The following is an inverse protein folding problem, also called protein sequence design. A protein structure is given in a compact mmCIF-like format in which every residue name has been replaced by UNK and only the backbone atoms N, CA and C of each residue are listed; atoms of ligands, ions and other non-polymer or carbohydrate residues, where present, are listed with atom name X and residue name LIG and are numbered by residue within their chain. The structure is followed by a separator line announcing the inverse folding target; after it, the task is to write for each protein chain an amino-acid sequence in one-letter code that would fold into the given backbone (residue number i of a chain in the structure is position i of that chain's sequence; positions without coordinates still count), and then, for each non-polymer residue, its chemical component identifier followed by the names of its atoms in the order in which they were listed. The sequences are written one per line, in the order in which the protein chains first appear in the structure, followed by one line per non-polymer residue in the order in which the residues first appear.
data_IF_092353097476
#
_entry.id   IF_092353097476
#
_cell.length_a   1.000
_cell.length_b   1.000
_cell.length_c   1.000
_cell.angle_alpha   90.00
_cell.angle_beta   90.00
_cell.angle_gamma   90.00
#
_symmetry.space_group_name_H-M   'P 1'
#
loop_
_entity.id
_entity.type
_entity.pdbx_description
1 polymer ?
#
# COMPACT_ATOMS: atom_id res chain seq x y z
N UNK A 1 16.07 -12.33 -9.65
CA UNK A 1 14.71 -12.41 -10.27
C UNK A 1 14.24 -13.29 -9.95
N UNK A 2 12.65 -13.10 -9.84
CA UNK A 2 11.53 -14.52 -9.31
C UNK A 2 11.37 -14.98 -10.74
N UNK A 3 11.66 -16.28 -10.92
CA UNK A 3 11.09 -16.74 -12.42
C UNK A 3 9.63 -17.50 -12.48
N UNK A 4 8.97 -17.02 -11.16
CA UNK A 4 7.28 -17.55 -11.50
C UNK A 4 6.61 -16.49 -11.10
N UNK A 5 7.29 -15.28 -11.23
CA UNK A 5 6.28 -13.89 -10.55
C UNK A 5 4.86 -14.18 -11.70
N UNK A 6 3.75 -14.04 -10.58
CA UNK A 6 2.62 -13.70 -11.42
C UNK A 6 1.76 -12.25 -10.73
N UNK A 7 1.23 -11.59 -11.91
CA UNK A 7 0.49 -10.16 -11.71
C UNK A 7 -0.89 -10.34 -11.72
N UNK A 8 -1.89 -10.17 -10.32
CA UNK A 8 -2.79 -9.95 -10.66
C UNK A 8 -4.26 -8.92 -10.36
N UNK A 9 -4.87 -8.59 -11.33
CA UNK A 9 -5.25 -7.02 -11.29
C UNK A 9 -6.42 -7.57 -10.69
N UNK A 10 -7.19 -7.70 -9.13
CA UNK A 10 -8.62 -7.93 -8.62
C UNK A 10 -9.58 -6.49 -8.84
N UNK A 11 -9.41 -5.94 -9.35
CA UNK A 11 -10.52 -4.95 -9.45
C UNK A 11 -10.61 -4.24 -7.93
N UNK A 12 -11.91 -4.01 -7.58
CA UNK A 12 -12.06 -3.23 -6.42
C UNK A 12 -13.17 -4.82 -5.27
N UNK A 13 -12.46 -4.95 -4.72
CA UNK A 13 -12.34 -6.06 -3.64
C UNK A 13 -12.76 -5.81 -2.30
N UNK A 14 -13.39 -6.59 -1.45
CA UNK A 14 -13.79 -6.36 -0.11
C UNK A 14 -12.55 -6.78 0.47
N UNK A 15 -12.26 -5.88 1.76
CA UNK A 15 -11.26 -5.71 2.49
C UNK A 15 -10.89 -7.00 3.13
N UNK A 16 -11.63 -7.38 4.36
CA UNK A 16 -11.73 -8.82 4.94
C UNK A 16 -11.44 -10.15 4.43
N UNK A 17 -12.03 -9.90 3.24
CA UNK A 17 -12.13 -11.40 2.42
C UNK A 17 -10.24 -11.08 1.76
N UNK A 18 -10.11 -10.38 1.14
CA UNK A 18 -8.68 -9.96 0.92
C UNK A 18 -7.19 -10.36 1.72
N UNK A 19 -7.84 -9.93 2.74
CA UNK A 19 -6.78 -10.44 4.33
C UNK A 19 -6.72 -11.95 4.09
N UNK A 20 -8.43 -12.81 4.59
CA UNK A 20 -8.06 -14.10 4.24
C UNK A 20 -7.47 -14.68 3.36
N UNK A 21 -7.73 -14.18 2.00
CA UNK A 21 -7.48 -14.82 0.56
C UNK A 21 -5.53 -14.42 0.97
N UNK A 22 -4.73 -13.29 1.30
CA UNK A 22 -3.84 -13.41 1.69
C UNK A 22 -3.04 -14.28 2.31
N UNK A 23 -3.61 -14.87 3.68
CA UNK A 23 -3.16 -15.15 4.76
C UNK A 23 -2.94 -16.89 4.43
N UNK A 24 -4.02 -17.08 4.15
CA UNK A 24 -3.91 -18.65 3.70
C UNK A 24 -3.05 -18.50 2.65
N UNK A 25 -2.75 -17.51 0.95
CA UNK A 25 -1.46 -18.47 0.29
C UNK A 25 -0.36 -18.26 0.91
N UNK A 26 -0.21 -17.44 1.79
CA UNK A 26 1.42 -17.48 2.56
C UNK A 26 1.48 -18.31 3.02
N UNK A 27 0.29 -19.39 3.88
CA UNK A 27 0.33 -20.59 4.46
C UNK A 27 0.66 -21.81 3.25
N UNK A 28 0.12 -21.93 2.31
CA UNK A 28 0.05 -22.96 1.20
C UNK A 28 1.50 -23.44 1.24
N UNK A 29 1.32 -24.88 0.66
CA UNK A 29 2.87 -25.53 0.79
C UNK A 29 3.56 -25.20 -0.49
N UNK A 30 2.34 -25.00 -1.75
CA UNK A 30 3.11 -24.61 -3.03
C UNK A 30 3.01 -23.00 -3.37
N UNK A 31 3.47 -22.27 -2.27
CA UNK A 31 3.55 -20.86 -2.33
C UNK A 31 3.97 -20.42 -3.44
N UNK A 32 3.26 -19.37 -4.16
CA UNK A 32 4.14 -19.03 -5.80
C UNK A 32 3.85 -17.27 -5.42
N UNK A 33 4.79 -16.46 -5.88
CA UNK A 33 5.06 -15.68 -5.81
C UNK A 33 4.14 -14.35 -6.96
N UNK A 34 3.42 -13.64 -5.60
CA UNK A 34 2.66 -13.29 -6.21
C UNK A 34 2.26 -11.67 -6.44
N UNK A 35 1.75 -11.19 -7.30
CA UNK A 35 1.80 -9.38 -7.00
C UNK A 35 0.31 -8.99 -7.32
N UNK A 36 -0.36 -8.64 -6.21
CA UNK A 36 -1.94 -7.93 -6.47
C UNK A 36 -2.28 -6.29 -6.29
N UNK A 37 -2.55 -6.02 -7.68
CA UNK A 37 -3.26 -4.55 -7.57
C UNK A 37 -4.80 -4.89 -7.62
N UNK A 38 -5.06 -3.73 -6.83
CA UNK A 38 -6.37 -3.42 -6.53
C UNK A 38 -7.02 -2.16 -5.83
N UNK A 39 -8.28 -2.40 -5.69
CA UNK A 39 -8.66 -1.32 -4.88
C UNK A 39 -9.43 -1.94 -3.81
N UNK A 40 -10.11 -0.99 -2.55
CA UNK A 40 -11.15 -1.41 -2.04
C UNK A 40 -12.11 -0.60 -1.89
N UNK A 41 -13.22 -0.69 -1.33
CA UNK A 41 -14.26 -0.36 -0.95
C UNK A 41 -13.99 0.69 0.16
N UNK A 42 -14.46 1.95 1.08
CA UNK A 42 -13.98 2.44 1.93
C UNK A 42 -14.18 1.85 3.15
N UNK A 43 -12.69 1.92 3.48
CA UNK A 43 -12.78 1.07 4.66
C UNK A 43 -11.41 1.53 5.79
N UNK A 44 -11.22 1.37 6.93
CA UNK A 44 -10.58 1.84 8.15
C UNK A 44 -9.59 0.96 8.21
N UNK A 45 -8.25 0.46 8.44
CA UNK A 45 -7.89 -1.01 8.87
C UNK A 45 -6.66 -0.37 9.94
N UNK A 46 -6.89 -1.02 10.68
CA UNK A 46 -5.98 -0.62 12.34
C UNK A 46 -4.81 -1.92 11.87
N UNK A 47 -3.49 -1.60 11.75
CA UNK A 47 -2.39 -2.34 11.84
C UNK A 47 -2.05 -2.64 13.14
N UNK A 48 -1.16 -3.23 13.31
CA UNK A 48 -0.70 -4.22 14.47
C UNK A 48 -0.19 -2.68 15.71
N UNK A 49 0.99 -1.41 15.39
CA UNK A 49 0.79 -0.80 16.12
C UNK A 49 -0.62 0.01 16.45
N UNK A 50 -1.66 0.43 16.05
CA UNK A 50 -2.60 1.30 15.97
C UNK A 50 -3.23 0.97 17.45
N UNK A 51 -3.49 2.49 17.89
CA UNK A 51 -3.98 2.78 18.78
C UNK A 51 -5.39 3.65 18.25
N UNK A 52 -6.46 3.04 18.97
CA UNK A 52 -7.96 3.39 18.24
C UNK A 52 -8.06 4.67 18.73
N UNK A 53 -7.59 5.52 19.87
CA UNK A 53 -7.92 6.61 20.09
C UNK A 53 -7.45 7.46 18.57
N UNK A 54 -6.31 7.19 18.02
CA UNK A 54 -6.43 8.16 16.19
C UNK A 54 -7.80 7.64 15.37
N UNK A 55 -8.60 6.92 15.77
CA UNK A 55 -10.12 6.88 14.79
C UNK A 55 -10.66 8.26 15.56
N UNK A 56 -10.87 9.72 14.79
CA UNK A 56 -11.51 10.91 15.72
C UNK A 56 -13.37 10.38 14.96
N UNK A 57 -13.04 9.77 14.21
CA UNK A 57 -14.92 9.82 13.97
C UNK A 57 -15.17 8.82 12.89
N UNK A 58 -15.56 7.82 12.63
CA UNK A 58 -15.74 6.68 11.67
C UNK A 58 -16.54 7.14 10.71
N UNK A 59 -18.17 7.59 11.45
CA UNK A 59 -19.12 7.84 10.95
C UNK A 59 -19.79 6.37 10.13
N UNK A 60 -19.98 6.02 8.97
CA UNK A 60 -20.43 4.79 8.42
C UNK A 60 -19.45 3.80 7.86
N UNK A 61 -17.91 4.12 8.06
CA UNK A 61 -17.13 3.82 7.44
C UNK A 61 -16.51 2.56 8.25
N UNK A 62 -16.99 1.31 7.62
CA UNK A 62 -15.98 0.05 8.77
C UNK A 62 -14.50 0.61 8.84
N UNK A 63 -14.24 -0.33 10.63
CA UNK A 63 -12.97 -0.42 10.87
C UNK A 63 -13.17 -2.30 11.18
N UNK A 64 -11.61 -2.27 10.33
CA UNK A 64 -11.17 -3.51 10.52
C UNK A 64 -9.79 -3.80 11.08
N UNK A 65 -9.49 -4.71 11.89
CA UNK A 65 -8.28 -4.71 12.41
C UNK A 65 -7.38 -5.72 11.63
N UNK A 66 -6.63 -5.41 11.25
CA UNK A 66 -5.48 -5.75 10.53
C UNK A 66 -4.46 -6.59 11.06
N UNK A 67 -3.31 -7.29 10.37
CA UNK A 67 -2.13 -7.91 11.11
C UNK A 67 -1.07 -7.15 10.23
N UNK A 68 -1.36 -6.62 9.54
CA UNK A 68 -0.17 -5.32 8.81
C UNK A 68 0.26 -4.56 9.58
N UNK A 69 1.55 -4.02 9.32
CA UNK A 69 2.71 -3.37 10.07
C UNK A 69 1.93 -1.97 10.24
N UNK A 70 1.93 -1.05 11.34
CA UNK A 70 2.05 0.48 11.29
C UNK A 70 0.20 0.54 12.02
N UNK A 71 0.22 1.75 11.83
CA UNK A 71 -1.34 2.82 12.53
C UNK A 71 -2.43 2.38 11.98
N UNK A 72 -3.52 3.35 11.79
CA UNK A 72 -4.61 3.46 11.70
C UNK A 72 -4.22 4.20 10.06
N UNK A 73 -5.19 3.69 8.90
CA UNK A 73 -5.07 3.98 7.57
C UNK A 73 -6.81 4.12 7.38
N UNK A 74 -6.52 4.33 6.02
CA UNK A 74 -7.58 4.37 4.87
C UNK A 74 -7.60 3.89 3.91
N UNK A 75 -8.54 3.13 3.05
CA UNK A 75 -8.51 2.71 1.69
C UNK A 75 -10.18 2.88 1.17
N UNK A 76 -10.14 3.30 -0.07
CA UNK A 76 -11.20 3.93 -0.58
C UNK A 76 -10.52 3.25 -2.19
N UNK A 77 -12.34 3.66 -2.83
CA UNK A 77 -12.13 3.82 -4.59
C UNK A 77 -11.29 4.99 -5.05
N UNK A 78 -10.38 4.80 -6.09
CA UNK A 78 -9.56 5.67 -6.75
C UNK A 78 -8.21 5.79 -5.77
N UNK A 79 -8.20 4.83 -4.90
CA UNK A 79 -6.85 4.26 -4.21
C UNK A 79 -5.92 3.25 -4.95
N UNK A 80 -4.87 3.13 -5.20
CA UNK A 80 -4.37 1.95 -5.99
C UNK A 80 -3.28 1.03 -4.74
N UNK A 81 -4.00 -0.20 -4.76
CA UNK A 81 -3.71 -0.66 -3.26
C UNK A 81 -2.49 -2.22 -4.42
N UNK A 82 -1.18 -1.78 -3.60
CA UNK A 82 -0.53 -3.28 -4.47
C UNK A 82 -0.43 -4.07 -3.01
N UNK A 83 -0.18 -5.44 -3.44
CA UNK A 83 -0.02 -5.71 -2.09
C UNK A 83 1.09 -7.14 -2.68
N UNK A 84 2.07 -7.20 -1.73
CA UNK A 84 3.10 -8.62 -2.51
C UNK A 84 3.17 -9.30 -1.48
N UNK A 85 3.29 -10.86 -2.21
CA UNK A 85 2.67 -12.13 -1.14
C UNK A 85 4.69 -12.97 -2.12
N UNK A 86 5.07 -12.38 -1.38
CA UNK A 86 6.54 -12.62 -1.94
C UNK A 86 7.48 -13.72 -1.32
N UNK A 87 8.52 -14.04 -1.59
CA UNK A 87 9.41 -15.32 -0.72
C UNK A 87 10.66 -14.53 -0.57
N UNK A 88 10.86 -13.22 0.05
CA UNK A 88 11.66 -12.44 0.54
C UNK A 88 12.74 -13.32 1.10
N UNK A 89 13.17 -14.55 1.56
CA UNK A 89 14.01 -15.29 1.77
C UNK A 89 14.29 -15.81 1.11
N UNK A 90 14.12 -16.39 -0.19
CA UNK A 90 14.70 -16.20 -1.73
C UNK A 90 15.45 -15.25 -2.49
N UNK A 91 14.37 -14.01 -1.96
CA UNK A 91 15.38 -12.91 -2.72
C UNK A 91 16.45 -12.57 -2.03
N UNK A 92 16.95 -12.87 -0.66
CA UNK A 92 18.15 -12.58 0.17
C UNK A 92 17.51 -11.45 0.56
N UNK A 93 16.13 -10.67 0.80
CA UNK A 93 16.06 -9.43 1.58
C UNK A 93 15.35 -9.14 2.96
N UNK A 94 16.14 -8.73 3.80
CA UNK A 94 15.76 -7.81 4.91
C UNK A 94 14.70 -7.54 4.97
N UNK A 95 13.42 -7.53 5.65
CA UNK A 95 11.85 -6.54 5.78
C UNK A 95 12.92 -5.03 5.79
N UNK A 96 13.62 -4.64 6.51
CA UNK A 96 14.17 -3.60 5.97
C UNK A 96 14.70 -2.91 5.00
N UNK A 97 15.52 -3.96 4.07
CA UNK A 97 15.72 -3.70 2.80
C UNK A 97 14.22 -3.78 1.55
N UNK A 98 13.46 -4.63 1.65
CA UNK A 98 12.12 -4.61 1.37
C UNK A 98 11.67 -3.47 1.19
N UNK A 99 11.03 -3.04 2.13
CA UNK A 99 10.90 -1.67 2.67
C UNK A 99 11.23 -0.46 2.12
N UNK A 100 12.85 -0.37 2.00
CA UNK A 100 12.89 0.59 1.31
C UNK A 100 13.07 0.35 -0.26
N UNK A 101 12.79 -0.97 -0.89
CA UNK A 101 13.01 -1.36 -1.88
C UNK A 101 11.13 -0.77 -2.61
N UNK A 102 10.73 -1.14 -2.04
CA UNK A 102 8.99 -0.73 -2.02
C UNK A 102 8.81 0.85 -2.25
N UNK A 103 9.50 1.66 -1.07
CA UNK A 103 9.76 2.97 -0.93
C UNK A 103 10.09 3.41 -2.35
N UNK A 104 11.65 3.06 -2.89
CA UNK A 104 12.19 3.22 -4.03
C UNK A 104 11.06 2.89 -5.53
N UNK A 105 10.62 1.81 -5.08
CA UNK A 105 9.54 1.08 -5.99
C UNK A 105 8.21 2.93 -6.73
N UNK A 106 8.06 3.15 -5.45
CA UNK A 106 6.82 4.50 -5.24
C UNK A 106 7.35 5.85 -6.05
N UNK A 107 8.84 6.01 -5.45
CA UNK A 107 9.73 7.08 -5.79
C UNK A 107 10.16 7.50 -7.32
N UNK A 108 10.28 5.68 -8.53
CA UNK A 108 10.28 5.63 -9.30
C UNK A 108 8.76 5.94 -10.15
N UNK A 109 8.26 5.33 -9.34
CA UNK A 109 6.59 5.04 -10.74
C UNK A 109 6.49 6.75 -10.76
N UNK A 110 6.44 7.50 -9.39
CA UNK A 110 6.11 8.90 -9.41
C UNK A 110 6.93 9.90 -10.12
N UNK A 111 7.99 9.41 -10.61
CA UNK A 111 9.04 10.50 -11.45
C UNK A 111 8.93 10.00 -12.48
N UNK A 112 8.23 8.53 -12.85
CA UNK A 112 8.13 8.35 -14.76
C UNK A 112 6.60 9.42 -14.82
N UNK A 113 5.96 10.06 -13.86
CA UNK A 113 4.79 11.08 -13.89
C UNK A 113 5.27 11.80 -13.75
N UNK A 114 6.38 12.53 -13.33
CA UNK A 114 7.19 13.67 -13.40
C UNK A 114 6.67 14.26 -12.65
N UNK A 115 6.29 13.86 -11.45
CA UNK A 115 6.60 14.08 -10.02
C UNK A 115 7.36 13.65 -8.82
N UNK A 116 8.13 14.71 -8.42
CA UNK A 116 9.07 14.46 -7.16
C UNK A 116 8.21 14.31 -6.11
N UNK A 117 9.12 13.42 -5.08
CA UNK A 117 8.49 12.94 -4.14
C UNK A 117 9.88 12.78 -2.72
N UNK A 118 9.78 12.82 -1.64
CA UNK A 118 10.92 12.92 -0.65
C UNK A 118 10.34 11.50 0.10
N UNK A 119 10.97 10.91 1.15
CA UNK A 119 10.80 10.33 2.16
C UNK A 119 10.79 10.95 3.75
N UNK A 120 10.57 11.10 4.57
CA UNK A 120 10.23 11.47 5.99
C UNK A 120 11.06 10.78 6.79
N UNK A 121 12.02 10.72 7.34
CA UNK A 121 12.81 9.85 8.55
C UNK A 121 11.83 9.47 9.91
N UNK A 122 11.96 7.80 9.87
CA UNK A 122 10.85 7.22 11.03
C UNK A 122 9.27 7.47 10.61
N UNK A 123 9.11 8.43 9.62
CA UNK A 123 7.38 8.17 8.83
C UNK A 123 7.32 7.31 7.81
N UNK A 124 7.16 5.74 7.73
CA UNK A 124 6.97 5.08 6.18
C UNK A 124 6.11 5.13 5.67
N UNK A 125 6.33 5.80 4.50
CA UNK A 125 5.40 6.12 3.57
C UNK A 125 6.10 7.15 2.56
N UNK A 126 5.67 7.66 1.18
CA UNK A 126 5.95 8.56 -0.07
C UNK A 126 5.41 10.37 0.56
N UNK A 127 6.33 10.90 0.29
CA UNK A 127 5.60 12.80 0.59
C UNK A 127 5.75 13.18 -0.56
N UNK A 128 5.13 14.16 -0.63
CA UNK A 128 5.12 15.23 -1.76
C UNK A 128 4.86 16.51 -0.67
N UNK A 129 5.30 17.43 -0.74
CA UNK A 129 5.58 18.94 0.08
C UNK A 129 5.09 18.48 1.30
N UNK A 130 5.83 17.25 1.98
CA UNK A 130 5.22 17.00 3.53
C UNK A 130 3.55 15.97 3.59
N UNK A 131 3.05 16.19 2.84
CA UNK A 131 1.67 15.65 2.24
C UNK A 131 1.99 14.21 2.01
N UNK A 132 1.35 13.00 3.05
CA UNK A 132 1.43 11.88 2.40
C UNK A 132 0.52 11.48 0.95
N UNK A 133 1.66 11.03 0.12
CA UNK A 133 0.69 10.09 -0.80
C UNK A 133 0.58 9.12 -1.54
N UNK A 134 2.03 8.35 -0.60
CA UNK A 134 1.54 6.77 -0.35
C UNK A 134 2.08 6.29 0.92
N UNK A 135 0.92 4.95 1.55
CA UNK A 135 1.38 4.35 2.82
C UNK A 135 2.04 3.16 2.47
N UNK A 136 2.79 2.58 3.30
CA UNK A 136 3.62 1.38 3.55
C UNK A 136 2.89 0.58 4.98
N UNK A 137 2.33 -0.56 4.87
CA UNK A 137 2.10 -1.62 5.59
C UNK A 137 2.32 -3.04 5.13
N UNK A 138 3.53 -4.05 5.44
CA UNK A 138 3.78 -4.94 5.23
C UNK A 138 3.59 -5.72 6.35
N UNK A 139 3.55 -6.72 6.34
CA UNK A 139 3.54 -8.20 7.07
C UNK A 139 4.29 -9.03 6.56
N UNK A 140 5.49 -9.36 7.86
CA UNK A 140 6.33 -10.97 7.55
C UNK A 140 6.06 -12.03 7.94
N UNK A 141 5.68 -12.99 7.65
CA UNK A 141 5.64 -14.23 8.17
C UNK A 141 6.35 -15.71 7.75
N UNK A 142 7.28 -15.97 8.36
CA UNK A 142 8.17 -17.46 7.49
C UNK A 142 8.93 -17.31 6.30
N UNK A 143 9.32 -16.06 6.04
CA UNK A 143 10.48 -15.24 4.95
C UNK A 143 9.59 -15.13 3.92
N UNK A 144 8.01 -15.09 4.03
CA UNK A 144 7.22 -14.61 3.13
C UNK A 144 6.94 -12.82 3.35
N UNK A 145 6.46 -12.11 2.37
CA UNK A 145 5.72 -10.92 2.81
C UNK A 145 3.92 -11.02 2.44
N UNK A 146 3.33 -10.19 2.89
CA UNK A 146 2.15 -10.17 2.65
C UNK A 146 1.31 -8.73 2.83
N UNK A 147 0.48 -8.26 2.68
CA UNK A 147 0.14 -6.42 2.37
C UNK A 147 1.35 -5.87 1.72
N UNK A 148 1.18 -4.39 1.25
CA UNK A 148 1.95 -3.77 1.22
C UNK A 148 1.60 -2.54 1.29
N UNK A 149 1.25 -1.83 -0.41
CA UNK A 149 1.32 -0.12 -0.58
C UNK A 149 -0.28 0.32 -0.54
N UNK A 150 -0.49 1.36 -0.45
CA UNK A 150 -1.56 1.99 -0.92
C UNK A 150 -0.96 3.58 -1.82
N UNK A 151 -1.38 3.77 -2.79
CA UNK A 151 -1.25 5.06 -3.26
C UNK A 151 -2.42 5.90 -3.76
N UNK A 152 -2.43 7.05 -3.20
CA UNK A 152 -3.49 7.71 -3.43
C UNK A 152 -3.67 8.41 -4.97
N UNK A 153 -4.86 7.97 -5.77
CA UNK A 153 -4.68 8.28 -7.44
C UNK A 153 -5.71 9.50 -7.38
N UNK A 154 -7.00 8.90 -7.41
CA UNK A 154 -8.07 10.10 -7.12
C UNK A 154 -8.82 9.49 -6.66
N UNK A 155 -8.97 9.74 -5.59
CA UNK A 155 -10.04 9.34 -4.37
C UNK A 155 -10.33 10.39 -4.15
N UNK A 156 -11.76 10.26 -3.24
CA UNK A 156 -12.16 11.09 -2.07
C UNK A 156 -11.09 11.18 -0.33
N UNK A 157 -10.30 12.33 -0.36
CA UNK A 157 -9.40 12.46 0.58
C UNK A 157 -9.83 12.62 1.91
N UNK A 158 -11.22 13.26 1.97
CA UNK A 158 -11.82 13.38 3.27
C UNK A 158 -11.99 12.66 4.59
N UNK A 159 -12.01 11.20 3.94
CA UNK A 159 -12.04 10.25 5.08
C UNK A 159 -11.16 10.10 5.67
N UNK A 160 -10.06 10.71 5.49
CA UNK A 160 -8.35 10.83 6.13
C UNK A 160 -8.16 11.93 7.50
N UNK A 161 -9.50 12.66 7.67
CA UNK A 161 -9.70 13.33 7.93
C UNK A 161 -10.33 12.99 9.50
N UNK A 162 -10.62 11.90 9.27
CA UNK A 162 -11.44 10.77 10.81
C UNK A 162 -10.64 10.72 10.93
N UNK A 163 -9.12 10.57 10.82
CA UNK A 163 -8.32 9.33 11.30
C UNK A 163 -6.82 10.41 11.68
N UNK A 164 -6.27 9.85 12.62
CA UNK A 164 -4.56 9.94 12.54
C UNK A 164 -3.79 9.54 11.83
N UNK A 165 -3.27 9.58 10.60
CA UNK A 165 -2.77 8.39 9.82
C UNK A 165 -1.81 8.39 10.28
N UNK A 166 -1.00 7.18 10.52
CA UNK A 166 0.37 6.54 10.78
C UNK A 166 0.29 7.32 12.62
N UNK A 167 -0.70 7.61 13.06
CA UNK A 167 -0.80 7.97 14.29
C UNK A 167 -0.13 9.78 13.96
N UNK A 168 0.11 10.30 13.35
CA UNK A 168 0.68 11.48 13.51
C UNK A 168 -0.50 12.37 13.38
N UNK A 169 -1.19 13.32 14.07
CA UNK A 169 -2.10 14.56 14.65
C UNK A 169 -1.75 15.68 13.32
N UNK A 170 -2.60 15.69 12.99
CA UNK A 170 -2.86 16.75 11.20
C UNK A 170 -1.93 16.10 10.34
N UNK A 171 -1.59 14.92 10.01
CA UNK A 171 -0.66 14.99 9.16
C UNK A 171 -1.71 14.74 7.89
N UNK A 172 -1.82 15.52 7.00
CA UNK A 172 -2.04 16.08 5.42
C UNK A 172 -1.93 14.84 4.83
N UNK A 173 -2.54 14.38 3.29
CA UNK A 173 -2.66 14.06 2.62
C UNK A 173 -2.70 14.48 1.34
N UNK A 174 -1.90 13.63 0.58
CA UNK A 174 -2.51 14.25 -1.08
C UNK A 174 -2.84 13.03 -2.59
N UNK A 175 -3.18 13.62 -3.46
CA UNK A 175 -3.27 12.36 -4.94
C UNK A 175 -2.29 12.90 -5.96
N UNK A 176 -1.94 11.85 -6.59
CA UNK A 176 -1.79 12.01 -8.12
C UNK A 176 -2.42 13.11 -8.81
N UNK A 177 -3.54 13.16 -8.71
CA UNK A 177 -4.17 13.74 -9.53
C UNK A 177 -4.21 15.56 -9.19
N UNK A 178 -3.95 15.89 -8.12
CA UNK A 178 -3.59 16.85 -7.21
C UNK A 178 -2.62 17.67 -7.95
N UNK A 179 -1.95 16.97 -8.44
CA UNK A 179 -0.01 17.24 -9.03
C UNK A 179 -0.37 17.04 -10.54
N UNK A 180 -0.56 15.90 -11.01
CA UNK A 180 -0.59 15.65 -12.59
C UNK A 180 -1.83 15.01 -13.08
N UNK A 181 -2.99 16.16 -13.41
CA UNK A 181 -4.01 15.42 -13.91
C UNK A 181 -4.15 14.93 -15.28
N UNK A 182 -3.53 14.68 -15.85
CA UNK A 182 -2.84 13.92 -16.98
C UNK A 182 -2.87 12.47 -17.20
N UNK A 183 -2.19 11.88 -15.84
CA UNK A 183 -1.85 10.19 -15.38
C UNK A 183 -3.73 9.74 -15.37
N UNK A 184 -3.60 8.73 -16.33
CA UNK A 184 -4.80 8.00 -16.23
C UNK A 184 -4.79 6.62 -15.33
N UNK A 185 -5.63 5.62 -14.78
CA UNK A 185 -5.64 4.75 -13.65
C UNK A 185 -4.78 3.55 -14.41
N UNK A 186 -5.15 3.20 -15.81
CA UNK A 186 -4.56 2.60 -16.60
C UNK A 186 -3.05 2.86 -16.57
N UNK A 187 -2.56 3.86 -17.07
CA UNK A 187 -1.53 4.30 -17.33
C UNK A 187 -0.75 4.01 -16.05
N UNK A 188 -0.99 3.88 -14.79
CA UNK A 188 -0.43 4.27 -13.39
C UNK A 188 -0.17 2.87 -13.14
N UNK A 189 -1.27 2.03 -13.77
CA UNK A 189 -1.03 0.46 -13.09
C UNK A 189 -0.32 -0.46 -14.10
N UNK A 190 -0.03 0.13 -15.52
CA UNK A 190 0.85 -0.04 -16.65
C UNK A 190 1.99 -0.25 -16.07
N UNK A 191 2.68 1.26 -15.67
CA UNK A 191 4.06 1.89 -15.52
C UNK A 191 4.43 1.25 -13.72
N UNK A 192 3.69 0.93 -12.82
CA UNK A 192 3.62 0.00 -11.97
C UNK A 192 4.47 -1.58 -12.12
N UNK A 193 3.63 -2.01 -13.27
CA UNK A 193 4.01 -3.91 -13.39
C UNK A 193 5.44 -3.78 -14.10
N UNK A 194 5.28 -2.82 -14.99
CA UNK A 194 6.22 -2.90 -15.48
C UNK A 194 7.46 -2.23 -14.77
N UNK A 195 7.87 -1.31 -13.89
CA UNK A 195 8.43 -1.49 -12.83
C UNK A 195 9.37 -2.41 -12.16
N UNK A 196 7.79 -2.95 -11.34
CA UNK A 196 7.92 -4.23 -10.16
C UNK A 196 8.31 -5.55 -11.18
N UNK A 197 8.07 -5.56 -12.22
CA UNK A 197 9.01 -6.61 -13.08
C UNK A 197 10.47 -6.72 -13.51
N UNK A 198 11.02 -5.40 -13.32
CA UNK A 198 12.63 -4.94 -13.27
C UNK A 198 13.39 -5.06 -11.91
N UNK A 199 11.97 -4.91 -10.80
CA UNK A 199 12.79 -5.02 -9.59
C UNK A 199 12.58 -6.40 -8.81
N UNK A 200 11.93 -7.32 -9.31
CA UNK A 200 11.67 -8.73 -8.54
C UNK A 200 11.54 -10.04 -10.08
#
# INVERSE_FOLDING_TARGET
MLEDLTFKSLGRVNYFETLDLMQSHVKEKDFTNEIWLLEHPPVFTLGTAANKSNILDSKEIPIIQSDRGGEVTYHGPGQLVIYFLLDIAKLELSPRKFVSTIQNFVKDLLADMAIECSFIENAPGVYIDKKKIASIGLRFSRGKSYHGISINFDMDLAPFQQINPCGYKGLEVTQIKNINKSVTKIELEKKAINLLRKIF
#
